data_IF_602719247740
#
_entry.id   IF_602719247740
#
_cell.length_a   1.000
_cell.length_b   1.000
_cell.length_c   1.000
_cell.angle_alpha   90.00
_cell.angle_beta   90.00
_cell.angle_gamma   90.00
#
_symmetry.space_group_name_H-M   'P 1'
#
loop_
_entity.id
_entity.type
_entity.pdbx_description
1 polymer ?
#
# COMPACT_ATOMS: atom_id res chain seq x y z
N UNK A 1 -80.05 29.04 5.91
CA UNK A 1 -79.01 28.54 7.43
C UNK A 1 -77.86 27.73 6.10
N UNK A 2 -76.62 28.62 6.40
CA UNK A 2 -75.81 27.57 5.73
C UNK A 2 -74.79 26.54 6.41
N UNK A 3 -74.33 25.28 5.80
CA UNK A 3 -73.60 24.53 6.10
C UNK A 3 -72.22 24.86 6.07
N UNK A 4 -71.12 25.07 6.99
CA UNK A 4 -69.93 25.49 6.84
C UNK A 4 -69.77 23.98 6.31
N UNK A 5 -68.95 24.03 5.35
CA UNK A 5 -67.68 22.85 5.03
C UNK A 5 -66.63 22.87 5.70
N UNK A 6 -65.92 21.90 6.45
CA UNK A 6 -64.61 21.75 7.13
C UNK A 6 -63.79 21.38 6.10
N UNK A 7 -62.70 21.95 5.79
CA UNK A 7 -61.43 21.77 4.59
C UNK A 7 -60.77 20.95 5.95
N UNK A 8 -60.53 19.96 6.05
CA UNK A 8 -59.29 19.01 6.53
C UNK A 8 -58.45 19.16 5.46
N UNK A 9 -56.91 19.40 6.25
CA UNK A 9 -55.40 19.91 5.41
C UNK A 9 -54.75 18.53 6.18
N UNK A 10 -55.08 17.41 5.06
CA UNK A 10 -54.07 16.61 5.18
C UNK A 10 -52.35 17.05 5.23
N UNK A 11 -51.57 17.24 6.15
CA UNK A 11 -50.38 16.63 6.34
C UNK A 11 -49.78 15.43 6.37
N UNK A 12 -49.04 15.92 5.48
CA UNK A 12 -48.22 14.54 4.57
C UNK A 12 -46.53 14.43 5.41
N UNK A 13 -45.99 14.12 6.08
CA UNK A 13 -45.13 14.25 6.67
C UNK A 13 -43.87 13.53 5.62
N UNK A 14 -42.94 14.85 5.52
CA UNK A 14 -41.95 14.54 4.67
C UNK A 14 -41.10 13.67 5.02
N UNK A 15 -41.08 12.47 4.71
CA UNK A 15 -39.55 11.72 5.11
C UNK A 15 -38.52 12.13 4.66
N UNK A 16 -37.53 12.65 5.71
CA UNK A 16 -36.31 12.91 5.05
C UNK A 16 -35.44 11.60 5.35
N UNK A 17 -35.51 11.12 4.16
CA UNK A 17 -34.06 10.14 3.90
C UNK A 17 -32.89 10.81 4.08
N UNK A 18 -31.90 10.58 5.44
CA UNK A 18 -30.42 10.77 5.59
C UNK A 18 -29.91 9.57 4.70
N UNK A 19 -29.53 10.09 3.92
CA UNK A 19 -28.26 9.74 3.39
C UNK A 19 -26.82 9.64 4.30
N UNK A 20 -26.71 8.51 5.12
CA UNK A 20 -25.53 8.70 5.79
C UNK A 20 -24.14 8.20 4.65
N UNK A 21 -23.76 9.35 4.12
CA UNK A 21 -22.58 9.53 3.64
C UNK A 21 -21.37 8.64 4.32
N UNK A 22 -21.42 7.42 4.14
CA UNK A 22 -19.67 6.66 4.59
C UNK A 22 -18.43 7.64 4.20
N UNK A 23 -18.40 8.86 5.06
CA UNK A 23 -16.64 9.52 4.57
C UNK A 23 -16.02 8.61 5.40
N UNK A 24 -14.74 8.23 4.87
CA UNK A 24 -13.59 7.78 4.65
C UNK A 24 -13.13 8.32 5.61
N UNK A 25 -13.14 8.18 7.21
CA UNK A 25 -12.39 8.94 7.81
C UNK A 25 -11.19 9.03 7.63
N UNK A 26 -10.27 9.75 6.80
CA UNK A 26 -9.10 9.92 7.09
C UNK A 26 -8.14 10.54 8.17
N UNK A 27 -7.94 10.42 9.25
CA UNK A 27 -6.90 10.39 10.36
C UNK A 27 -6.60 12.08 10.33
N UNK A 28 -7.67 13.00 10.34
CA UNK A 28 -7.33 14.52 10.38
C UNK A 28 -6.91 15.40 11.66
N UNK A 29 -5.90 14.41 12.23
CA UNK A 29 -5.18 15.00 13.33
C UNK A 29 -3.92 16.36 12.36
N UNK A 30 -3.43 17.61 13.67
CA UNK A 30 -2.53 17.92 13.15
C UNK A 30 -1.34 17.29 12.59
N UNK A 31 -0.69 18.03 11.43
CA UNK A 31 0.41 17.48 10.58
C UNK A 31 1.58 17.63 11.54
N UNK A 32 2.04 16.46 11.91
CA UNK A 32 3.09 16.16 12.75
C UNK A 32 4.53 16.37 12.14
N UNK A 33 5.00 17.05 12.37
CA UNK A 33 6.58 17.54 12.20
C UNK A 33 7.26 16.34 11.83
N UNK A 34 8.00 15.93 10.38
CA UNK A 34 9.06 15.05 10.39
C UNK A 34 10.29 15.38 11.32
N UNK A 35 10.27 16.38 12.17
CA UNK A 35 11.45 16.41 12.88
C UNK A 35 11.41 16.40 14.55
N UNK A 36 10.27 15.76 14.42
CA UNK A 36 9.82 15.67 16.07
C UNK A 36 10.59 14.18 16.55
N UNK A 37 10.68 14.04 17.68
CA UNK A 37 11.58 12.69 18.62
C UNK A 37 11.08 11.46 18.06
N UNK A 38 9.62 11.32 17.90
CA UNK A 38 8.83 10.21 17.66
C UNK A 38 8.63 9.57 16.60
N UNK A 39 8.88 10.70 15.86
CA UNK A 39 8.94 10.17 14.61
C UNK A 39 10.46 9.82 14.08
N UNK A 40 10.89 10.08 14.49
CA UNK A 40 13.02 9.90 14.65
C UNK A 40 13.06 8.71 15.59
N UNK A 41 12.59 8.46 16.64
CA UNK A 41 12.16 6.80 17.28
C UNK A 41 11.42 5.99 16.91
N UNK A 42 10.26 6.23 15.98
CA UNK A 42 9.79 4.74 15.26
C UNK A 42 10.89 4.80 14.43
N UNK A 43 11.21 5.69 13.27
CA UNK A 43 11.91 5.60 12.16
C UNK A 43 12.81 4.71 12.74
N UNK A 44 13.96 5.14 13.75
CA UNK A 44 14.82 4.10 13.82
C UNK A 44 14.82 2.67 14.66
N UNK A 45 13.73 2.60 14.91
CA UNK A 45 13.17 1.19 15.59
C UNK A 45 12.81 0.00 13.84
N UNK A 46 11.94 0.68 13.07
CA UNK A 46 11.35 0.10 11.79
C UNK A 46 13.06 -0.01 10.97
N UNK A 47 13.78 1.12 11.21
CA UNK A 47 15.54 0.51 10.29
C UNK A 47 16.26 -0.85 10.84
N UNK A 48 15.54 -1.13 12.12
CA UNK A 48 16.69 -2.30 12.77
C UNK A 48 16.05 -3.47 12.30
N UNK A 49 14.65 -3.23 11.47
CA UNK A 49 14.46 -4.27 10.95
C UNK A 49 14.96 -5.11 9.24
N UNK A 50 15.85 -5.70 9.58
CA UNK A 50 16.75 -6.44 8.99
C UNK A 50 16.24 -7.71 8.10
N UNK A 51 15.78 -8.71 9.11
CA UNK A 51 14.88 -9.93 8.90
C UNK A 51 13.44 -9.73 9.17
N UNK A 52 12.74 -10.26 8.10
CA UNK A 52 11.47 -10.43 8.33
C UNK A 52 10.39 -10.66 7.01
N UNK A 53 9.29 -11.35 7.16
CA UNK A 53 8.47 -11.53 6.54
C UNK A 53 6.96 -10.87 6.32
N UNK A 54 6.46 -10.36 5.51
CA UNK A 54 4.70 -10.32 5.04
C UNK A 54 4.43 -10.77 3.82
N UNK A 55 2.92 -11.05 4.47
CA UNK A 55 2.03 -11.74 3.30
C UNK A 55 1.21 -11.56 3.41
N UNK A 56 0.57 -10.92 1.80
CA UNK A 56 -0.94 -10.47 1.93
C UNK A 56 -1.71 -10.70 0.74
N UNK A 57 -2.51 -9.62 0.13
CA UNK A 57 -2.53 -9.20 -1.12
C UNK A 57 -2.34 -8.11 -2.15
N UNK A 58 -1.88 -8.83 -2.95
CA UNK A 58 -1.35 -7.84 -4.14
C UNK A 58 -2.15 -7.12 -5.09
N UNK A 59 -2.80 -5.76 -5.83
CA UNK A 59 -3.60 -5.60 -6.89
C UNK A 59 -2.66 -4.83 -7.47
N UNK A 60 -2.68 -4.74 -8.86
CA UNK A 60 -2.04 -4.03 -10.03
C UNK A 60 -3.03 -3.54 -11.07
N UNK A 61 -3.62 -2.23 -11.07
CA UNK A 61 -4.21 -1.61 -11.94
C UNK A 61 -4.04 -0.32 -12.94
N UNK A 62 -4.06 -0.72 -14.12
CA UNK A 62 -3.89 0.11 -15.19
C UNK A 62 -4.89 0.20 -16.12
N UNK A 63 -4.63 1.05 -16.89
CA UNK A 63 -5.57 1.02 -18.40
C UNK A 63 -5.45 -0.31 -19.13
N UNK A 64 -4.36 -0.78 -19.20
CA UNK A 64 -3.82 -1.68 -19.93
C UNK A 64 -4.11 -3.34 -18.97
N UNK A 65 -4.25 -3.68 -17.86
CA UNK A 65 -3.92 -4.44 -17.69
C UNK A 65 -4.12 -4.15 -15.99
N UNK A 66 -5.39 -5.52 -15.38
CA UNK A 66 -5.29 -5.31 -13.53
C UNK A 66 -5.41 -7.26 -13.58
N UNK A 67 -4.36 -6.77 -12.54
CA UNK A 67 -3.67 -8.10 -11.83
C UNK A 67 -3.97 -7.95 -10.41
N UNK A 68 -4.65 -9.50 -9.96
CA UNK A 68 -4.83 -9.54 -8.45
C UNK A 68 -4.22 -10.95 -8.24
N UNK A 69 -3.11 -10.36 -7.39
CA UNK A 69 -2.33 -11.98 -6.42
C UNK A 69 -2.63 -11.76 -4.73
N UNK A 70 -2.56 -12.97 -4.45
CA UNK A 70 -1.61 -12.85 -3.16
C UNK A 70 -0.27 -12.88 -2.93
N UNK A 71 0.76 -12.27 -2.15
CA UNK A 71 1.96 -12.01 -1.84
C UNK A 71 2.85 -12.61 -1.01
N UNK A 72 3.99 -13.12 -0.92
CA UNK A 72 4.59 -13.30 0.07
C UNK A 72 6.03 -13.04 0.28
N UNK A 73 6.17 -12.55 0.80
CA UNK A 73 7.62 -11.54 1.07
C UNK A 73 8.54 -11.77 2.52
N UNK A 74 9.70 -12.22 1.84
CA UNK A 74 10.75 -12.79 2.78
C UNK A 74 11.82 -11.55 2.74
N UNK A 75 12.24 -10.73 3.72
CA UNK A 75 14.14 -10.42 3.18
C UNK A 75 14.64 -10.87 4.31
N UNK A 76 15.76 -11.40 3.92
CA UNK A 76 17.12 -11.76 4.28
C UNK A 76 18.39 -10.83 5.06
N UNK A 77 18.25 -10.07 4.30
CA UNK A 77 19.28 -8.71 4.35
C UNK A 77 18.91 -7.78 4.07
N UNK A 78 19.13 -6.20 3.73
CA UNK A 78 18.92 -5.22 3.29
C UNK A 78 19.01 -5.24 1.24
N UNK A 79 20.25 -6.23 1.18
CA UNK A 79 20.11 -6.60 -0.34
C UNK A 79 19.78 -8.11 -0.74
N UNK A 80 19.22 -8.82 0.15
CA UNK A 80 18.85 -9.89 -0.24
C UNK A 80 17.72 -9.98 0.41
N UNK A 81 16.50 -10.54 -0.82
CA UNK A 81 15.10 -10.98 -0.47
C UNK A 81 14.22 -11.76 -1.66
N UNK A 82 13.25 -12.22 -0.91
CA UNK A 82 12.28 -13.07 -2.30
C UNK A 82 10.99 -12.11 -2.21
N UNK A 83 10.27 -12.53 -3.05
CA UNK A 83 8.91 -12.60 -3.42
C UNK A 83 8.35 -13.44 -4.30
N UNK A 84 7.30 -14.13 -3.89
CA UNK A 84 6.11 -14.86 -4.39
C UNK A 84 4.49 -14.38 -4.52
N UNK A 85 4.57 -14.54 -5.91
CA UNK A 85 3.04 -14.17 -6.14
C UNK A 85 2.53 -15.22 -6.46
N UNK A 86 1.08 -15.47 -5.90
CA UNK A 86 0.14 -16.46 -6.35
C UNK A 86 -1.15 -16.01 -6.50
N UNK A 87 -1.46 -16.54 -7.34
CA UNK A 87 -2.99 -16.31 -8.23
C UNK A 87 -3.91 -16.74 -7.03
N UNK A 88 -5.16 -16.48 -7.14
CA UNK A 88 -6.38 -16.82 -6.07
C UNK A 88 -6.50 -18.18 -5.33
N UNK A 89 -6.14 -18.80 -6.25
CA UNK A 89 -6.54 -20.92 -6.33
C UNK A 89 -5.50 -20.86 -5.61
N UNK A 90 -3.85 -20.51 -5.74
CA UNK A 90 -2.68 -20.85 -4.71
C UNK A 90 -1.37 -21.25 -5.77
N UNK A 91 -1.67 -21.23 -7.31
CA UNK A 91 -0.75 -21.38 -7.82
C UNK A 91 0.56 -20.19 -8.35
N UNK A 92 1.62 -20.70 -8.66
CA UNK A 92 2.72 -19.45 -8.59
C UNK A 92 2.56 -19.06 -9.51
N UNK A 93 2.26 -17.57 -9.83
CA UNK A 93 2.62 -16.53 -10.98
C UNK A 93 4.00 -16.61 -11.31
N UNK A 94 4.62 -16.13 -10.27
CA UNK A 94 5.83 -15.60 -10.36
C UNK A 94 6.93 -15.72 -9.26
N UNK A 95 7.96 -16.07 -9.27
CA UNK A 95 8.90 -16.18 -7.93
C UNK A 95 9.85 -14.54 -8.56
N UNK A 96 10.32 -13.58 -7.75
CA UNK A 96 11.93 -12.85 -7.20
C UNK A 96 12.50 -13.24 -6.37
N UNK A 97 13.89 -13.33 -6.53
CA UNK A 97 14.60 -13.66 -5.58
C UNK A 97 15.68 -12.68 -5.98
N UNK A 98 16.07 -11.81 -5.16
CA UNK A 98 17.33 -11.09 -5.35
C UNK A 98 18.51 -11.11 -4.16
N UNK A 99 19.71 -10.69 -4.68
CA UNK A 99 20.83 -11.75 -3.72
C UNK A 99 21.68 -10.84 -4.39
N UNK A 100 22.69 -9.28 -3.48
CA UNK A 100 23.52 -8.75 -3.92
C UNK A 100 23.49 -7.97 -5.10
N UNK A 101 22.45 -7.43 -5.76
CA UNK A 101 21.94 -6.50 -6.36
C UNK A 101 21.59 -7.53 -7.70
N UNK A 102 21.75 -8.45 -7.52
CA UNK A 102 21.45 -9.26 -8.81
C UNK A 102 19.99 -10.39 -8.81
N UNK A 103 18.97 -9.70 -10.05
CA UNK A 103 17.52 -10.22 -9.55
C UNK A 103 17.74 -11.87 -10.62
N UNK A 104 17.25 -12.81 -9.68
CA UNK A 104 16.45 -14.12 -10.58
C UNK A 104 14.52 -13.92 -10.77
N UNK A 105 13.65 -13.80 -11.60
CA UNK A 105 12.58 -14.18 -12.03
C UNK A 105 12.95 -15.38 -12.67
N UNK A 106 11.58 -15.81 -11.64
CA UNK A 106 10.99 -17.57 -12.22
C UNK A 106 9.37 -17.46 -12.42
N UNK A 107 8.97 -17.06 -13.78
CA UNK A 107 7.93 -17.37 -14.37
C UNK A 107 6.89 -18.66 -13.58
N UNK A 108 5.32 -18.34 -13.79
CA UNK A 108 4.87 -20.08 -14.17
C UNK A 108 4.97 -21.11 -14.78
N UNK A 109 6.06 -20.83 -15.45
CA UNK A 109 5.87 -21.81 -16.73
C UNK A 109 7.30 -22.53 -16.43
N UNK A 110 8.20 -22.19 -15.33
CA UNK A 110 9.73 -22.58 -14.36
C UNK A 110 10.65 -21.63 -15.48
N UNK A 111 10.66 -21.08 -16.36
CA UNK A 111 11.55 -20.06 -17.22
C UNK A 111 12.17 -19.42 -16.40
N UNK A 112 13.18 -19.17 -15.92
CA UNK A 112 14.06 -18.23 -15.45
C UNK A 112 14.61 -17.24 -16.07
N UNK A 113 14.68 -15.73 -15.54
CA UNK A 113 15.29 -14.72 -16.26
C UNK A 113 15.98 -14.40 -15.23
N UNK A 114 17.52 -13.51 -15.44
CA UNK A 114 18.28 -13.28 -14.56
C UNK A 114 18.59 -11.24 -15.16
N UNK A 115 19.09 -10.46 -14.36
CA UNK A 115 19.15 -9.16 -14.12
C UNK A 115 19.62 -8.27 -13.00
N UNK A 116 20.53 -7.30 -13.16
CA UNK A 116 21.09 -6.56 -12.47
C UNK A 116 20.00 -5.42 -12.66
N UNK A 117 18.89 -4.92 -13.24
CA UNK A 117 17.86 -4.29 -13.12
C UNK A 117 16.59 -5.02 -13.18
N UNK A 118 16.49 -5.02 -10.94
CA UNK A 118 14.95 -6.26 -10.87
C UNK A 118 13.82 -5.09 -11.68
N UNK A 119 13.27 -3.99 -11.53
CA UNK A 119 12.40 -3.37 -11.78
C UNK A 119 11.57 -3.15 -13.18
N UNK A 120 13.48 -2.83 -14.01
CA UNK A 120 13.20 -3.21 -15.46
C UNK A 120 12.85 -4.79 -16.04
N UNK A 121 13.56 -5.53 -15.27
CA UNK A 121 12.92 -6.90 -15.66
C UNK A 121 11.64 -7.66 -15.73
N UNK A 122 11.17 -6.84 -14.28
CA UNK A 122 9.74 -7.28 -13.61
C UNK A 122 8.77 -6.72 -15.05
N UNK A 123 9.05 -4.86 -15.45
CA UNK A 123 8.39 -4.26 -16.10
C UNK A 123 8.14 -5.21 -17.90
N UNK A 124 9.52 -5.86 -18.06
CA UNK A 124 9.75 -6.47 -19.31
C UNK A 124 8.57 -7.74 -19.61
N UNK A 125 8.93 -8.47 -17.87
CA UNK A 125 8.16 -10.09 -17.86
C UNK A 125 6.33 -9.82 -17.70
N UNK A 126 6.25 -8.93 -17.37
CA UNK A 126 4.72 -8.55 -16.88
C UNK A 126 3.81 -7.65 -17.33
N UNK A 127 5.24 -6.05 -18.28
CA UNK A 127 3.96 -4.99 -18.27
C UNK A 127 3.43 -4.31 -16.63
N UNK A 128 4.52 -4.69 -16.01
CA UNK A 128 3.83 -3.83 -14.21
C UNK A 128 4.94 -2.94 -14.37
N UNK A 129 5.16 -1.94 -13.97
CA UNK A 129 6.38 -1.09 -13.72
C UNK A 129 6.22 -0.45 -12.17
N UNK A 130 6.74 -1.26 -10.94
CA UNK A 130 6.74 -1.57 -9.74
C UNK A 130 8.30 -1.00 -9.24
N UNK A 131 8.21 -0.25 -8.46
CA UNK A 131 9.45 0.45 -7.90
C UNK A 131 10.04 -0.53 -6.84
N UNK A 132 10.69 -1.48 -6.79
CA UNK A 132 10.71 -2.47 -5.99
C UNK A 132 11.88 -2.18 -4.81
N UNK A 133 12.92 -1.44 -5.14
CA UNK A 133 13.55 -0.81 -4.00
C UNK A 133 12.82 -0.01 -3.31
N UNK A 134 12.24 1.23 -3.81
CA UNK A 134 11.53 1.77 -2.62
C UNK A 134 10.21 1.20 -1.99
N UNK A 135 9.60 0.12 -3.15
CA UNK A 135 8.36 -0.69 -2.68
C UNK A 135 8.56 -1.14 -1.03
N UNK A 136 9.67 -1.67 -1.30
CA UNK A 136 10.38 -2.69 0.22
C UNK A 136 10.51 -1.53 1.56
N UNK A 137 11.37 -0.18 0.99
CA UNK A 137 11.29 0.57 2.14
C UNK A 137 9.76 0.91 2.57
N UNK A 138 8.63 1.58 1.68
CA UNK A 138 7.70 2.29 1.82
C UNK A 138 6.23 0.63 2.56
N UNK A 139 6.40 -0.64 2.25
CA UNK A 139 5.86 -1.79 3.02
C UNK A 139 6.20 -1.15 4.73
N UNK A 140 7.39 -1.22 4.59
CA UNK A 140 7.89 -1.23 6.12
C UNK A 140 7.23 0.61 6.96
N UNK A 141 6.53 1.42 5.96
CA UNK A 141 6.72 2.95 6.91
C UNK A 141 7.81 4.11 7.01
N UNK A 142 8.59 3.73 5.71
CA UNK A 142 9.97 3.81 5.81
C UNK A 142 10.03 4.97 4.32
N UNK A 143 10.20 6.09 4.09
CA UNK A 143 10.28 7.45 3.44
C UNK A 143 11.13 6.97 2.15
N UNK A 144 12.44 6.03 2.40
CA UNK A 144 13.31 6.12 1.70
C UNK A 144 14.08 7.20 1.27
N UNK A 145 14.60 7.73 0.27
CA UNK A 145 15.41 8.80 -0.22
C UNK A 145 14.63 9.96 -0.37
N UNK A 146 12.86 9.82 -0.05
CA UNK A 146 12.07 10.98 -0.30
C UNK A 146 11.94 11.84 0.96
N UNK A 147 12.09 12.89 0.76
CA UNK A 147 11.85 14.25 1.75
C UNK A 147 10.64 15.02 1.59
N UNK A 148 9.59 14.49 0.83
CA UNK A 148 8.57 15.48 0.69
C UNK A 148 7.22 13.86 1.22
N UNK A 149 6.91 14.43 2.39
CA UNK A 149 6.30 12.89 3.28
C UNK A 149 5.64 13.68 3.99
N UNK A 150 4.52 13.12 4.60
CA UNK A 150 3.49 13.48 5.70
C UNK A 150 3.49 12.30 7.11
N UNK A 151 2.92 13.11 8.07
CA UNK A 151 3.17 11.82 9.19
C UNK A 151 1.09 11.87 9.41
N UNK A 152 0.97 10.77 10.21
CA UNK A 152 -0.40 10.64 10.64
C UNK A 152 -0.03 11.44 12.38
N UNK A 153 -1.15 11.57 13.56
CA UNK A 153 -1.53 11.97 14.58
C UNK A 153 -0.45 10.86 15.13
N UNK A 154 0.06 9.74 15.05
CA UNK A 154 1.02 8.58 15.65
C UNK A 154 2.34 8.57 14.96
N UNK A 155 2.53 10.10 14.77
CA UNK A 155 3.95 10.20 14.19
C UNK A 155 4.47 8.51 12.70
N UNK A 156 3.53 8.72 12.54
CA UNK A 156 3.78 7.58 11.11
C UNK A 156 3.56 7.62 9.81
N UNK A 157 4.61 7.49 8.85
CA UNK A 157 4.10 8.31 7.50
C UNK A 157 2.67 7.70 7.19
N UNK A 158 1.71 8.98 6.84
CA UNK A 158 0.68 8.91 6.31
C UNK A 158 0.62 9.01 4.75
N UNK A 159 1.42 9.89 4.29
CA UNK A 159 1.72 9.94 2.49
C UNK A 159 3.46 10.11 2.19
N UNK A 160 3.30 9.44 0.84
CA UNK A 160 5.18 10.19 0.48
C UNK A 160 4.68 10.64 -0.82
N UNK A 161 5.43 11.61 -1.58
CA UNK A 161 5.63 12.17 -2.95
C UNK A 161 6.56 11.30 -3.27
N UNK A 162 6.88 10.79 -4.36
CA UNK A 162 8.10 10.77 -5.23
C UNK A 162 8.00 10.57 -6.45
N UNK A 163 9.33 10.21 -6.90
CA UNK A 163 9.59 10.20 -8.62
C UNK A 163 10.19 9.18 -8.53
N UNK A 164 10.08 8.34 -10.05
CA UNK A 164 10.52 7.70 -10.83
C UNK A 164 10.59 7.35 -12.01
N UNK A 165 12.09 6.95 -12.41
CA UNK A 165 11.76 6.98 -13.84
C UNK A 165 11.27 8.49 -14.55
N UNK A 166 11.33 9.72 -13.81
CA UNK A 166 11.04 10.76 -14.66
C UNK A 166 9.21 10.98 -14.14
N UNK A 167 8.74 9.85 -13.69
CA UNK A 167 7.35 10.19 -13.61
C UNK A 167 6.79 10.28 -11.88
N UNK A 168 6.22 11.38 -11.72
CA UNK A 168 5.46 11.39 -10.42
C UNK A 168 4.67 10.39 -9.89
N UNK A 169 4.68 10.58 -8.40
CA UNK A 169 3.88 9.08 -7.55
C UNK A 169 3.46 9.59 -6.54
N UNK A 170 2.48 8.71 -5.54
CA UNK A 170 2.70 8.85 -3.90
C UNK A 170 1.85 7.83 -3.60
N UNK A 171 2.66 7.48 -2.35
CA UNK A 171 2.38 6.53 -1.44
C UNK A 171 0.82 7.15 -0.17
N UNK A 172 0.11 6.20 -0.13
CA UNK A 172 -1.06 6.72 1.10
C UNK A 172 -1.21 5.63 1.70
N UNK A 173 -0.89 5.61 2.75
CA UNK A 173 -0.54 4.60 3.93
C UNK A 173 -2.40 4.58 4.67
N UNK A 174 -2.94 3.67 4.57
CA UNK A 174 -4.42 3.58 4.90
C UNK A 174 -4.62 3.15 6.23
N UNK A 175 -3.70 2.08 6.83
CA UNK A 175 -4.00 1.72 7.94
C UNK A 175 -2.64 1.15 8.36
N UNK A 176 -2.08 0.56 9.64
CA UNK A 176 -1.36 0.26 10.63
C UNK A 176 -1.53 -0.63 11.35
N UNK A 177 -0.55 -1.67 11.33
CA UNK A 177 -0.83 -2.54 12.60
C UNK A 177 -0.56 -2.03 14.39
N UNK A 178 -1.87 -2.51 14.95
CA UNK A 178 -1.66 -1.90 16.41
C UNK A 178 -1.30 -3.18 17.08
N UNK A 179 -1.18 -4.32 16.42
CA UNK A 179 -0.78 -5.64 17.74
C UNK A 179 0.70 -5.52 17.86
N UNK A 180 1.86 -4.94 17.23
CA UNK A 180 2.91 -4.95 17.20
C UNK A 180 3.65 -4.05 17.13
N UNK A 181 5.06 -3.60 18.06
CA UNK A 181 5.95 -2.86 18.25
C UNK A 181 7.38 -3.09 17.25
N UNK A 182 7.48 -1.66 15.97
CA UNK A 182 6.97 -1.20 15.93
C UNK A 182 6.01 -1.19 14.87
N UNK A 183 4.74 -0.49 15.31
CA UNK A 183 3.94 -0.36 14.34
C UNK A 183 4.34 -0.16 12.52
N UNK A 184 3.69 -1.20 11.97
CA UNK A 184 4.13 -1.27 10.64
C UNK A 184 2.55 -1.52 9.68
N UNK A 185 2.88 -0.78 8.35
CA UNK A 185 1.73 -0.63 7.62
C UNK A 185 0.95 -1.91 7.34
N UNK A 186 -0.48 -1.85 7.33
CA UNK A 186 -1.28 -2.81 6.98
C UNK A 186 -2.05 -3.03 5.73
N UNK A 187 -1.96 -1.15 5.25
CA UNK A 187 -2.71 -1.13 3.75
C UNK A 187 -1.78 -0.11 3.06
N UNK A 188 -1.06 -0.25 2.20
CA UNK A 188 -1.15 1.04 1.59
C UNK A 188 -1.15 1.21 -0.31
N UNK A 189 -1.56 2.04 -0.76
CA UNK A 189 -1.48 2.41 -2.15
C UNK A 189 -1.04 3.59 -2.62
N UNK A 190 -0.12 2.75 -3.77
CA UNK A 190 0.54 3.92 -4.71
C UNK A 190 -0.07 3.96 -5.53
N UNK A 191 -0.32 5.51 -6.22
CA UNK A 191 -0.34 6.27 -7.27
C UNK A 191 0.89 6.64 -8.38
N UNK A 192 1.01 5.97 -9.84
CA UNK A 192 2.27 6.57 -10.63
C UNK A 192 1.31 7.20 -11.84
N UNK A 193 0.46 8.43 -11.80
CA UNK A 193 -0.07 8.57 -13.49
C UNK A 193 -1.34 7.68 -13.32
N UNK A 194 -1.33 6.84 -14.01
CA UNK A 194 -2.70 5.90 -14.50
C UNK A 194 -2.76 4.83 -13.98
N UNK A 195 -1.33 4.16 -13.55
CA UNK A 195 -1.03 3.13 -12.77
C UNK A 195 -1.53 3.29 -11.04
N UNK A 196 -2.33 1.85 -10.30
CA UNK A 196 -2.27 2.04 -8.95
C UNK A 196 -2.01 0.66 -8.50
N UNK A 197 -1.10 0.48 -7.71
CA UNK A 197 -0.66 -0.62 -6.50
C UNK A 197 -1.39 -0.59 -5.49
N UNK A 198 -1.93 -1.23 -5.25
CA UNK A 198 -2.54 -1.57 -3.55
C UNK A 198 -1.37 -3.00 -3.23
N UNK A 199 -1.29 -2.91 -1.69
CA UNK A 199 -1.35 -3.28 -0.93
C UNK A 199 -1.65 -3.74 0.17
N UNK A 200 -2.08 -5.18 0.65
CA UNK A 200 -2.48 -5.04 2.28
C UNK A 200 -1.77 -6.39 2.95
N UNK A 201 -1.06 -5.99 3.92
CA UNK A 201 0.03 -6.81 4.69
C UNK A 201 -1.52 -7.66 5.61
N UNK A 202 -1.54 -8.91 5.44
CA UNK A 202 -2.43 -9.58 6.20
C UNK A 202 -1.80 -10.01 7.73
N UNK A 203 -0.36 -10.25 7.61
CA UNK A 203 0.40 -10.86 8.59
C UNK A 203 1.54 -10.18 8.72
N UNK A 204 2.57 -10.05 9.74
CA UNK A 204 3.97 -9.61 9.57
C UNK A 204 4.97 -11.13 10.72
N UNK A 205 5.69 -11.33 10.65
CA UNK A 205 6.59 -12.01 11.43
C UNK A 205 8.24 -11.49 11.34
N UNK A 206 8.78 -11.08 12.34
CA UNK A 206 9.41 -10.30 13.08
C UNK A 206 10.71 -11.25 13.33
N UNK A 207 12.27 -11.59 12.74
CA UNK A 207 13.14 -11.97 13.35
C UNK A 207 14.28 -11.37 13.91
#
# INVERSE_FOLDING_TARGET
MPMRKANLLRLLPLASLVLAACTINTPKGPATSPTSPQWREHEAQVKKLEHYQTRGSFAYISDKQKVYARFFWQQYSPDSYRLLLTNPLGSTEMELKVQSGIAQVTNNQGKKYTSDNPDEMIQKLTGMSIPLANLRLWMLGLPGDESDFTLDSQYRLSKVNYSHNGLKGNVVYQSYSNDMIPSLPDRLELTQDDQRIKLKMDSWTLN
#
